data_IF_396557140671
#
_entry.id   IF_396557140671
#
_cell.length_a   1.000
_cell.length_b   1.000
_cell.length_c   1.000
_cell.angle_alpha   90.00
_cell.angle_beta   90.00
_cell.angle_gamma   90.00
#
_symmetry.space_group_name_H-M   'P 1'
#
loop_
_entity.id
_entity.type
_entity.pdbx_description
1 polymer ?
#
# COMPACT_ATOMS: atom_id res chain seq x y z
N UNK A 1 39.83 52.35 -22.36
CA UNK A 1 39.88 51.97 -20.95
C UNK A 1 38.60 50.63 -20.55
N UNK A 2 39.10 49.41 -20.78
CA UNK A 2 38.22 48.41 -20.48
C UNK A 2 38.64 47.72 -19.75
N UNK A 3 37.23 48.09 -18.61
CA UNK A 3 37.14 46.84 -17.66
C UNK A 3 36.25 45.71 -17.76
N UNK A 4 36.63 44.60 -17.90
CA UNK A 4 36.14 43.43 -17.64
C UNK A 4 35.75 42.37 -16.84
N UNK A 5 34.68 42.34 -16.23
CA UNK A 5 34.33 42.11 -14.84
C UNK A 5 34.16 40.02 -15.13
N UNK A 6 34.94 39.54 -14.90
CA UNK A 6 35.03 37.77 -14.99
C UNK A 6 34.64 37.97 -13.27
N UNK A 7 32.61 37.42 -13.32
CA UNK A 7 32.19 36.50 -12.38
C UNK A 7 31.04 35.64 -13.14
N UNK A 8 32.00 34.53 -13.46
CA UNK A 8 30.87 33.10 -13.21
C UNK A 8 31.20 31.91 -13.38
N UNK A 9 32.00 31.39 -12.49
CA UNK A 9 32.62 30.00 -12.35
C UNK A 9 32.55 29.65 -10.87
N UNK A 10 31.54 30.05 -9.93
CA UNK A 10 31.57 29.90 -8.65
C UNK A 10 30.81 28.59 -8.37
N UNK A 11 29.67 28.94 -8.93
CA UNK A 11 28.27 28.84 -8.23
C UNK A 11 27.90 27.14 -8.64
N UNK A 12 28.23 26.55 -9.92
CA UNK A 12 28.48 25.30 -10.54
C UNK A 12 29.19 24.31 -10.00
N UNK A 13 30.46 24.79 -9.55
CA UNK A 13 30.56 23.60 -8.25
C UNK A 13 30.25 22.94 -7.37
N UNK A 14 29.54 24.08 -6.83
CA UNK A 14 28.73 24.08 -5.38
C UNK A 14 27.52 23.06 -5.61
N UNK A 15 26.79 23.37 -6.52
CA UNK A 15 25.97 22.47 -6.99
C UNK A 15 26.23 21.28 -7.45
N UNK A 16 27.47 20.93 -8.13
CA UNK A 16 27.40 19.44 -8.28
C UNK A 16 27.99 18.79 -6.97
N UNK A 17 28.56 19.48 -5.94
CA UNK A 17 28.89 18.46 -5.03
C UNK A 17 28.04 17.92 -3.90
N UNK A 18 27.04 19.07 -4.12
CA UNK A 18 25.43 18.56 -3.41
C UNK A 18 24.95 17.55 -3.67
N UNK A 19 25.16 16.88 -5.03
CA UNK A 19 24.10 16.01 -5.50
C UNK A 19 25.03 15.11 -5.54
N UNK A 20 26.21 14.79 -5.58
CA UNK A 20 26.80 13.65 -5.93
C UNK A 20 26.47 12.50 -4.33
N UNK A 21 26.36 11.41 -4.88
CA UNK A 21 26.20 10.20 -4.06
C UNK A 21 27.15 9.58 -3.18
N UNK A 22 27.22 9.30 -1.97
CA UNK A 22 28.44 8.96 -0.87
C UNK A 22 28.07 7.55 -1.16
N UNK A 23 28.85 6.86 -2.26
CA UNK A 23 29.01 5.27 -2.23
C UNK A 23 29.98 5.03 -1.14
N UNK A 24 30.53 5.62 -0.25
CA UNK A 24 31.38 4.81 0.86
C UNK A 24 30.28 4.62 1.77
N UNK A 25 29.36 5.47 1.97
CA UNK A 25 28.84 5.58 2.98
C UNK A 25 27.54 4.68 2.61
N UNK A 26 26.94 4.14 1.41
CA UNK A 26 26.25 3.71 0.59
C UNK A 26 26.89 1.99 0.94
N UNK A 27 27.65 1.85 1.17
CA UNK A 27 28.78 0.26 1.33
C UNK A 27 28.65 0.28 2.70
N UNK A 28 28.29 1.07 3.76
CA UNK A 28 28.55 0.64 5.02
C UNK A 28 27.24 0.09 5.48
N UNK A 29 26.50 0.64 4.85
CA UNK A 29 25.11 0.53 5.46
C UNK A 29 24.43 -0.91 4.33
N UNK A 30 24.98 -1.23 3.96
CA UNK A 30 24.95 -2.75 3.21
C UNK A 30 24.76 -4.24 4.70
N UNK A 31 23.47 -4.70 4.49
CA UNK A 31 23.41 -6.06 5.28
C UNK A 31 21.93 -5.44 6.24
N UNK A 32 21.96 -6.20 7.16
CA UNK A 32 21.25 -6.31 7.96
C UNK A 32 20.80 -5.59 9.40
N UNK A 33 19.82 -4.98 9.33
CA UNK A 33 20.11 -3.80 10.34
C UNK A 33 18.99 -4.12 11.42
N UNK A 34 18.90 -3.86 12.73
CA UNK A 34 18.28 -4.52 13.99
C UNK A 34 17.99 -3.05 14.86
N UNK A 35 17.01 -2.84 15.66
CA UNK A 35 16.97 -2.23 16.74
C UNK A 35 17.58 -2.39 17.71
N UNK A 36 18.60 -1.91 18.08
CA UNK A 36 19.63 -1.71 19.54
C UNK A 36 18.79 -2.34 20.63
N UNK A 37 17.79 -1.85 21.01
CA UNK A 37 16.96 -1.78 22.30
C UNK A 37 15.80 -3.06 22.17
N UNK A 38 15.97 -3.56 20.79
CA UNK A 38 14.70 -4.59 20.98
C UNK A 38 14.97 -5.87 20.30
N UNK A 39 16.32 -5.99 19.56
CA UNK A 39 16.54 -6.96 18.91
C UNK A 39 16.06 -7.49 17.83
N UNK A 40 15.11 -6.09 17.15
CA UNK A 40 14.37 -7.19 15.83
C UNK A 40 14.94 -6.26 14.55
N UNK A 41 14.68 -7.01 13.45
CA UNK A 41 14.79 -6.60 12.21
C UNK A 41 13.86 -5.38 11.55
N UNK A 42 14.63 -4.67 11.28
CA UNK A 42 14.46 -2.93 10.84
C UNK A 42 14.33 -3.42 9.74
N UNK A 43 15.40 -3.33 9.22
CA UNK A 43 15.35 -3.57 7.36
C UNK A 43 16.63 -4.42 6.57
N UNK A 44 16.66 -4.77 5.78
CA UNK A 44 17.70 -5.00 4.89
C UNK A 44 18.25 -4.01 3.95
N UNK A 45 19.49 -3.91 3.85
CA UNK A 45 20.28 -3.02 2.65
C UNK A 45 20.70 -3.89 1.40
N UNK A 46 20.73 -3.72 0.27
CA UNK A 46 21.25 -4.49 -0.43
C UNK A 46 21.13 -3.91 -1.71
N UNK A 47 22.68 -3.51 -2.23
CA UNK A 47 22.51 -2.61 -3.45
C UNK A 47 22.27 -1.15 -3.16
N UNK A 48 21.33 -0.84 -3.71
CA UNK A 48 20.37 0.54 -3.89
C UNK A 48 19.15 0.01 -3.28
N UNK A 49 18.84 -0.95 -2.58
CA UNK A 49 17.29 -1.02 -2.19
C UNK A 49 17.24 -1.49 -0.24
N UNK A 50 16.10 -0.66 -0.08
CA UNK A 50 16.11 -1.43 1.16
C UNK A 50 14.91 -1.96 1.59
N UNK A 51 15.28 -3.22 2.05
CA UNK A 51 13.87 -3.91 1.94
C UNK A 51 13.24 -4.41 3.68
N UNK A 52 12.14 -4.23 3.78
CA UNK A 52 11.37 -4.66 5.14
C UNK A 52 10.88 -5.69 5.40
N UNK A 53 10.97 -5.89 6.43
CA UNK A 53 10.65 -7.57 7.13
C UNK A 53 8.76 -7.75 7.02
N UNK A 54 8.23 -6.79 6.80
CA UNK A 54 6.35 -6.99 6.71
C UNK A 54 6.99 -7.29 4.87
N UNK A 55 5.26 -8.19 5.35
CA UNK A 55 4.88 -8.66 3.88
C UNK A 55 4.06 -7.73 2.69
N UNK A 56 4.12 -6.48 3.47
CA UNK A 56 2.67 -5.37 2.64
C UNK A 56 4.06 -4.20 2.63
N UNK A 57 5.12 -4.07 3.00
CA UNK A 57 6.08 -3.50 2.44
C UNK A 57 6.75 -3.47 1.27
N UNK A 58 6.88 -2.37 0.36
CA UNK A 58 7.49 -2.26 -0.90
C UNK A 58 9.04 -2.09 -0.55
N UNK A 59 9.84 -2.95 -1.34
CA UNK A 59 11.22 -2.07 -1.23
C UNK A 59 11.45 -1.17 -1.85
N UNK A 60 12.62 -0.71 -0.96
CA UNK A 60 12.26 1.23 -1.39
C UNK A 60 13.68 1.38 -2.21
N UNK A 61 14.01 2.56 -3.37
CA UNK A 61 15.52 2.80 -3.40
C UNK A 61 15.84 3.60 -2.81
N UNK A 62 17.37 3.87 -2.31
CA UNK A 62 17.56 5.01 -1.64
C UNK A 62 19.14 5.48 -1.93
N UNK A 63 18.92 6.70 -1.08
CA UNK A 63 20.52 7.06 -1.76
C UNK A 63 21.36 8.04 -0.67
N UNK A 64 22.73 7.78 -0.18
CA UNK A 64 23.19 8.72 0.45
C UNK A 64 23.51 9.70 -0.22
N UNK A 65 23.49 11.44 0.72
CA UNK A 65 23.86 12.49 -0.64
C UNK A 65 24.31 13.67 0.95
N UNK A 66 25.25 13.48 0.91
CA UNK A 66 26.10 14.18 2.32
C UNK A 66 26.08 13.28 3.70
N UNK A 67 25.17 14.00 4.34
CA UNK A 67 24.90 13.29 5.82
C UNK A 67 23.59 13.10 5.90
N UNK A 68 22.83 12.86 4.36
CA UNK A 68 21.52 12.55 4.54
C UNK A 68 20.93 10.92 3.85
N UNK A 69 20.22 10.43 4.10
CA UNK A 69 19.76 8.94 3.69
C UNK A 69 18.33 9.49 3.18
N UNK A 70 17.98 9.53 1.85
CA UNK A 70 17.06 9.86 1.08
C UNK A 70 16.28 8.47 0.71
N UNK A 71 15.14 8.72 0.83
CA UNK A 71 14.45 7.18 0.00
C UNK A 71 13.42 7.28 -0.67
N UNK A 72 13.52 6.86 -1.83
CA UNK A 72 12.74 7.01 -2.94
C UNK A 72 11.61 6.44 -3.26
N UNK A 73 10.49 6.76 -2.50
CA UNK A 73 9.34 5.88 -2.58
C UNK A 73 8.21 6.88 -3.35
N UNK A 74 6.81 6.57 -2.73
CA UNK A 74 6.12 7.85 -3.55
C UNK A 74 6.70 9.33 -3.68
N UNK A 75 7.13 9.70 -2.68
CA UNK A 75 7.94 10.87 -2.33
C UNK A 75 8.95 11.24 -1.85
N UNK A 76 10.08 11.94 -2.43
CA UNK A 76 11.29 11.89 -2.17
C UNK A 76 11.31 12.31 0.09
N UNK A 77 11.96 11.10 0.59
CA UNK A 77 12.05 11.26 2.31
C UNK A 77 12.93 11.30 2.77
N UNK A 78 13.36 12.15 3.37
CA UNK A 78 14.78 12.50 3.50
C UNK A 78 15.36 12.52 5.38
N UNK A 79 16.19 11.54 5.56
CA UNK A 79 16.41 11.16 7.15
C UNK A 79 18.37 11.86 7.65
N UNK A 80 17.65 12.82 8.07
CA UNK A 80 19.31 13.06 9.01
C UNK A 80 20.24 12.24 9.78
N UNK A 81 21.64 11.76 8.66
CA UNK A 81 22.63 10.88 9.61
C UNK A 81 22.77 11.23 10.58
N UNK A 82 23.08 10.70 11.69
CA UNK A 82 24.04 11.62 12.87
C UNK A 82 25.54 11.10 13.11
N UNK A 83 25.29 9.10 12.60
CA UNK A 83 26.38 8.84 12.71
C UNK A 83 26.23 7.59 12.23
N UNK A 84 27.42 6.72 11.35
CA UNK A 84 27.53 5.79 10.41
C UNK A 84 28.79 5.42 11.02
N UNK A 85 28.80 3.85 10.94
CA UNK A 85 30.36 3.03 11.19
C UNK A 85 29.90 1.60 10.14
N UNK A 86 30.62 0.94 9.91
CA UNK A 86 30.48 -0.58 9.60
C UNK A 86 29.51 -1.17 10.47
N UNK A 87 29.25 -0.75 11.54
CA UNK A 87 28.37 -1.74 12.89
C UNK A 87 26.86 -0.79 13.57
N UNK A 88 26.83 0.20 12.92
CA UNK A 88 25.86 1.16 14.13
C UNK A 88 25.45 2.43 12.80
N UNK A 89 24.56 2.79 12.75
CA UNK A 89 23.96 3.35 12.22
C UNK A 89 22.75 4.11 12.64
N UNK A 90 22.55 5.56 12.88
CA UNK A 90 22.16 6.66 13.64
C UNK A 90 21.59 7.78 12.39
N UNK A 91 20.38 7.76 13.21
CA UNK A 91 19.45 8.88 11.83
C UNK A 91 18.79 9.50 12.98
N UNK A 92 18.00 10.82 12.31
CA UNK A 92 16.82 11.04 13.13
C UNK A 92 15.60 10.62 11.77
N UNK A 93 14.92 10.17 12.94
CA UNK A 93 13.07 9.91 12.17
C UNK A 93 12.51 11.39 12.09
N UNK A 94 11.55 10.93 11.31
CA UNK A 94 10.36 12.07 10.73
C UNK A 94 10.14 12.99 11.91
N UNK A 95 9.88 12.32 13.43
CA UNK A 95 9.45 13.10 15.01
C UNK A 95 10.60 13.83 15.63
N UNK A 96 11.85 13.57 14.86
CA UNK A 96 13.57 14.13 15.40
C UNK A 96 14.19 13.36 16.28
N UNK A 97 13.52 11.89 16.93
CA UNK A 97 14.08 10.98 17.49
C UNK A 97 15.29 10.52 16.98
N UNK A 98 16.61 9.95 17.51
CA UNK A 98 17.46 9.53 16.81
C UNK A 98 17.07 7.67 17.01
N UNK A 99 17.33 7.47 16.49
CA UNK A 99 16.86 5.55 15.79
C UNK A 99 18.33 5.47 15.62
N UNK A 100 18.91 4.19 16.34
CA UNK A 100 19.83 3.88 16.53
C UNK A 100 19.71 2.26 16.36
N UNK A 101 20.66 2.14 14.95
CA UNK A 101 20.38 0.62 14.44
C UNK A 101 21.95 -0.36 14.34
N UNK A 102 21.87 -1.05 14.91
CA UNK A 102 23.21 -2.45 14.87
C UNK A 102 23.14 -3.26 13.57
N UNK A 103 23.85 -3.06 12.88
CA UNK A 103 24.49 -4.63 11.78
C UNK A 103 24.30 -6.03 12.60
N UNK A 104 23.82 -6.88 12.06
CA UNK A 104 24.17 -8.31 12.25
C UNK A 104 24.29 -9.10 11.14
N UNK A 105 25.24 -9.80 11.64
CA UNK A 105 25.29 -11.16 10.68
C UNK A 105 24.94 -12.71 10.97
N UNK A 106 23.81 -12.31 11.76
CA UNK A 106 22.92 -13.96 11.80
C UNK A 106 22.46 -14.23 10.97
N UNK A 107 22.40 -15.39 9.89
CA UNK A 107 21.86 -15.65 8.64
C UNK A 107 20.42 -16.22 9.07
N UNK A 108 20.20 -16.35 10.34
CA UNK A 108 18.47 -16.63 11.04
C UNK A 108 17.43 -15.21 10.64
N UNK A 109 18.51 -14.30 10.58
CA UNK A 109 17.47 -13.11 10.56
C UNK A 109 17.16 -12.94 9.11
N UNK A 110 17.90 -13.72 8.03
CA UNK A 110 17.31 -13.66 6.53
C UNK A 110 15.92 -14.46 6.47
N UNK A 111 15.59 -14.67 7.36
CA UNK A 111 13.91 -15.68 7.63
C UNK A 111 13.13 -14.47 8.11
N UNK A 112 13.15 -13.43 8.31
CA UNK A 112 12.39 -12.72 8.33
C UNK A 112 12.09 -11.78 7.17
N UNK A 113 12.73 -11.72 6.01
CA UNK A 113 12.50 -11.14 4.95
C UNK A 113 11.87 -12.47 3.80
N UNK A 114 11.58 -13.79 4.54
CA UNK A 114 11.20 -14.64 3.63
C UNK A 114 9.71 -15.10 3.82
N UNK A 115 9.03 -14.59 4.97
CA UNK A 115 7.70 -15.17 5.16
C UNK A 115 7.01 -13.29 4.85
N UNK A 116 6.46 -13.61 3.32
CA UNK A 116 5.55 -13.08 3.22
C UNK A 116 4.10 -13.47 3.57
N UNK A 117 3.47 -13.54 5.03
CA UNK A 117 1.73 -13.74 5.13
C UNK A 117 1.05 -13.06 4.24
N UNK A 118 -0.08 -13.35 4.33
CA UNK A 118 -0.98 -12.75 3.50
C UNK A 118 -1.75 -11.82 4.54
N UNK A 119 -1.99 -10.61 4.04
CA UNK A 119 -2.57 -9.46 4.74
C UNK A 119 -4.43 -9.83 4.52
N UNK A 120 -4.84 -9.92 5.73
CA UNK A 120 -6.20 -10.14 6.26
C UNK A 120 -7.79 -9.52 5.47
N UNK A 121 -7.14 -8.99 4.09
CA UNK A 121 -8.42 -8.11 3.23
C UNK A 121 -8.35 -8.56 1.79
N UNK A 122 -8.88 -9.48 1.99
CA UNK A 122 -9.14 -10.43 0.20
C UNK A 122 -7.95 -10.19 -0.51
N UNK A 123 -6.77 -10.02 -0.34
CA UNK A 123 -5.75 -9.68 -1.20
C UNK A 123 -5.61 -11.17 -1.70
N UNK A 124 -5.37 -11.02 -2.94
CA UNK A 124 -4.59 -11.79 -3.91
C UNK A 124 -5.80 -13.83 -3.73
N UNK A 125 -6.78 -13.04 -2.99
CA UNK A 125 -7.99 -14.25 -2.66
C UNK A 125 -9.08 -15.05 -3.60
N UNK A 126 -9.31 -15.77 -4.32
CA UNK A 126 -10.65 -15.60 -5.19
C UNK A 126 -11.35 -16.35 -4.33
N UNK A 127 -12.91 -15.64 -4.15
CA UNK A 127 -13.87 -15.49 -3.42
C UNK A 127 -14.81 -16.01 -4.45
N UNK A 128 -15.63 -16.94 -3.93
CA UNK A 128 -17.08 -17.56 -4.47
C UNK A 128 -18.16 -17.61 -3.54
N UNK A 129 -19.07 -17.02 -3.76
CA UNK A 129 -20.61 -17.42 -2.64
C UNK A 129 -21.65 -17.44 -3.48
N UNK A 130 -22.56 -18.56 -3.41
CA UNK A 130 -23.29 -18.89 -3.80
C UNK A 130 -24.58 -18.63 -3.02
N UNK A 131 -25.89 -18.11 -3.02
CA UNK A 131 -26.64 -17.77 -2.13
C UNK A 131 -28.29 -18.13 -2.82
N UNK A 132 -28.80 -18.54 -2.34
CA UNK A 132 -30.54 -18.60 -2.77
C UNK A 132 -31.33 -18.06 -1.99
N UNK A 133 -32.45 -17.73 -2.78
CA UNK A 133 -33.31 -16.70 -1.82
C UNK A 133 -34.69 -16.71 -2.72
N UNK A 134 -35.77 -16.85 -1.82
CA UNK A 134 -37.35 -16.90 -1.78
C UNK A 134 -38.09 -15.58 -1.88
N UNK A 135 -38.45 -14.99 -2.97
CA UNK A 135 -39.05 -13.55 -3.03
C UNK A 135 -40.15 -13.82 -3.42
N UNK A 136 -41.21 -14.33 -2.48
CA UNK A 136 -42.79 -14.37 -2.64
C UNK A 136 -42.98 -15.81 -3.27
N UNK A 137 -42.96 -16.41 -4.61
CA UNK A 137 -42.97 -17.70 -5.22
C UNK A 137 -41.83 -17.84 -6.48
N UNK A 138 -40.98 -16.77 -6.17
CA UNK A 138 -39.74 -17.30 -7.34
C UNK A 138 -38.80 -17.42 -6.21
N UNK A 139 -37.82 -18.15 -6.99
CA UNK A 139 -36.53 -18.64 -6.38
C UNK A 139 -35.63 -18.22 -7.35
N UNK A 140 -34.74 -17.33 -6.47
CA UNK A 140 -33.46 -16.53 -7.17
C UNK A 140 -31.78 -17.24 -6.71
N UNK A 141 -31.21 -17.49 -7.45
CA UNK A 141 -29.85 -17.68 -7.57
C UNK A 141 -29.12 -16.27 -7.23
N UNK A 142 -28.09 -16.03 -6.19
CA UNK A 142 -27.31 -14.91 -6.03
C UNK A 142 -26.03 -15.10 -6.44
N UNK A 143 -24.97 -15.18 -7.30
CA UNK A 143 -23.88 -15.36 -7.65
C UNK A 143 -22.63 -14.31 -7.39
N UNK A 144 -21.63 -13.98 -6.37
CA UNK A 144 -20.65 -12.83 -6.04
C UNK A 144 -19.78 -13.77 -6.18
N UNK A 145 -18.68 -13.08 -7.06
CA UNK A 145 -17.56 -13.70 -6.85
C UNK A 145 -16.42 -12.59 -6.82
N UNK A 146 -15.63 -12.23 -5.98
CA UNK A 146 -13.96 -11.68 -5.68
C UNK A 146 -13.07 -11.87 -6.23
N UNK A 147 -12.57 -11.52 -6.87
CA UNK A 147 -11.77 -11.52 -7.86
C UNK A 147 -10.37 -10.49 -8.10
N UNK A 148 -9.15 -10.78 -7.36
CA UNK A 148 -8.17 -10.30 -7.14
C UNK A 148 -7.66 -9.65 -8.27
N UNK A 149 -6.86 -8.13 -8.46
CA UNK A 149 -6.65 -7.49 -9.12
C UNK A 149 -4.88 -7.53 -9.46
N UNK A 150 -4.01 -7.18 -10.02
CA UNK A 150 -3.04 -6.27 -10.20
C UNK A 150 -3.04 -4.83 -10.09
N UNK A 151 -4.15 -4.17 -9.80
CA UNK A 151 -4.44 -2.57 -10.09
C UNK A 151 -3.43 -2.17 -8.36
N UNK A 152 -2.40 -1.82 -7.68
CA UNK A 152 -1.69 -1.70 -6.78
C UNK A 152 -2.35 -0.29 -5.92
N UNK A 153 -2.24 -0.17 -5.32
CA UNK A 153 -2.84 1.09 -3.91
C UNK A 153 -1.63 1.10 -3.03
N UNK A 154 -0.88 2.01 -3.24
CA UNK A 154 0.17 2.27 -2.35
C UNK A 154 -0.15 3.08 -1.49
N UNK A 155 -0.38 2.82 0.25
CA UNK A 155 -0.33 3.58 1.34
C UNK A 155 0.96 3.58 1.71
N UNK A 156 1.62 5.11 2.45
CA UNK A 156 2.58 5.39 2.85
C UNK A 156 2.21 4.90 4.72
N UNK A 157 2.88 4.24 5.52
CA UNK A 157 2.53 4.11 6.97
C UNK A 157 4.32 4.36 7.48
N UNK A 158 4.19 4.02 8.59
CA UNK A 158 5.71 4.23 9.29
C UNK A 158 6.16 2.88 9.85
N UNK A 159 7.40 3.21 10.53
CA UNK A 159 7.91 2.14 10.82
C UNK A 159 7.86 2.41 12.27
N UNK A 160 8.00 1.48 13.64
CA UNK A 160 8.35 1.73 15.19
C UNK A 160 9.39 2.71 15.24
N UNK A 161 10.30 2.32 14.24
CA UNK A 161 11.22 3.45 14.44
C UNK A 161 10.94 5.12 13.95
N UNK A 162 9.75 4.79 13.45
CA UNK A 162 9.70 5.77 12.46
C UNK A 162 10.10 6.63 10.64
N UNK A 163 10.80 5.24 10.06
CA UNK A 163 10.69 5.22 8.67
C UNK A 163 9.54 5.21 7.87
N UNK A 164 9.14 6.44 7.02
CA UNK A 164 8.49 5.59 6.17
C UNK A 164 8.32 4.43 5.56
N UNK A 165 7.52 3.67 5.40
CA UNK A 165 7.71 2.37 4.58
C UNK A 165 6.18 3.09 3.37
N UNK A 166 6.24 2.11 2.28
CA UNK A 166 5.37 2.11 1.18
C UNK A 166 4.28 0.41 1.04
N UNK A 167 2.85 0.75 2.12
CA UNK A 167 2.57 -0.68 1.86
C UNK A 167 1.45 -0.92 0.62
N UNK A 168 1.87 -1.93 0.36
CA UNK A 168 0.93 -2.25 -1.56
C UNK A 168 0.28 -2.97 -0.56
N UNK A 169 -1.28 -2.59 -1.64
CA UNK A 169 -2.56 -3.32 -1.56
C UNK A 169 -3.02 -3.50 -2.73
N UNK A 170 -3.90 -4.76 -3.17
CA UNK A 170 -4.56 -4.36 -4.26
C UNK A 170 -6.22 -4.56 -4.22
N UNK A 171 -6.50 -3.80 -5.18
CA UNK A 171 -7.84 -3.62 -5.44
C UNK A 171 -8.49 -4.80 -5.92
N UNK A 172 -9.79 -5.05 -6.00
CA UNK A 172 -10.54 -6.30 -6.50
C UNK A 172 -11.62 -5.58 -7.47
N UNK A 173 -12.12 -6.58 -8.43
CA UNK A 173 -13.01 -6.68 -9.44
C UNK A 173 -14.26 -7.68 -8.43
N UNK A 174 -15.52 -7.59 -8.51
CA UNK A 174 -16.32 -7.71 -7.84
C UNK A 174 -17.70 -8.33 -8.96
N UNK A 175 -17.66 -9.22 -9.38
CA UNK A 175 -18.81 -9.76 -10.24
C UNK A 175 -20.09 -10.40 -9.46
N UNK A 176 -20.75 -9.83 -9.72
CA UNK A 176 -22.52 -10.39 -9.29
C UNK A 176 -23.30 -10.95 -10.66
N UNK A 177 -24.03 -11.86 -10.20
CA UNK A 177 -25.06 -12.30 -11.15
C UNK A 177 -26.01 -12.89 -10.03
N UNK A 178 -27.45 -12.64 -10.86
CA UNK A 178 -28.68 -12.77 -9.92
C UNK A 178 -29.54 -13.72 -11.55
N UNK A 179 -29.89 -14.82 -11.06
CA UNK A 179 -30.29 -15.65 -11.97
C UNK A 179 -32.14 -15.87 -11.76
N UNK A 180 -33.02 -16.17 -12.31
CA UNK A 180 -34.17 -17.37 -11.75
C UNK A 180 -34.23 -17.92 -12.34
N UNK A 181 -33.97 -19.08 -12.25
CA UNK A 181 -33.85 -20.55 -12.74
C UNK A 181 -32.87 -20.53 -13.78
N UNK A 182 -33.06 -20.95 -15.02
CA UNK A 182 -31.64 -20.21 -15.83
C UNK A 182 -31.87 -18.99 -16.52
N UNK A 183 -33.17 -17.95 -16.33
CA UNK A 183 -32.98 -16.82 -16.63
C UNK A 183 -31.93 -16.03 -16.31
N UNK A 184 -31.04 -14.98 -16.82
CA UNK A 184 -29.84 -14.17 -16.12
C UNK A 184 -30.87 -13.08 -16.20
N UNK A 185 -31.43 -12.54 -14.90
CA UNK A 185 -31.79 -11.27 -14.91
C UNK A 185 -30.70 -9.81 -14.88
N UNK A 186 -29.70 -10.50 -14.18
CA UNK A 186 -28.38 -9.91 -13.85
C UNK A 186 -27.32 -10.39 -13.90
N UNK A 187 -26.24 -9.43 -14.18
CA UNK A 187 -24.65 -9.78 -14.27
C UNK A 187 -23.60 -8.59 -14.91
N UNK A 188 -22.96 -8.21 -13.82
CA UNK A 188 -21.96 -6.80 -13.88
C UNK A 188 -21.04 -7.68 -12.83
N UNK A 189 -19.85 -6.51 -14.01
CA UNK A 189 -18.67 -6.07 -13.04
C UNK A 189 -18.86 -5.07 -12.39
N UNK A 190 -18.32 -4.84 -11.01
CA UNK A 190 -18.10 -4.01 -9.76
C UNK A 190 -16.79 -3.53 -10.03
N UNK A 191 -16.31 -1.84 -9.62
CA UNK A 191 -14.89 -2.02 -10.01
C UNK A 191 -14.52 -0.69 -8.66
N UNK A 192 -13.76 -0.15 -7.82
CA UNK A 192 -13.70 0.69 -7.61
C UNK A 192 -14.55 2.25 -7.74
N UNK A 193 -14.23 1.97 -9.13
CA UNK A 193 -14.51 3.61 -10.07
C UNK A 193 -16.15 3.59 -9.97
N UNK A 194 -16.60 2.55 -9.76
CA UNK A 194 -18.42 2.76 -10.22
C UNK A 194 -18.53 3.34 -8.61
N UNK A 195 -18.06 3.16 -7.42
CA UNK A 195 -18.01 3.99 -6.29
C UNK A 195 -18.10 5.47 -6.17
N UNK A 196 -16.35 5.87 -7.22
CA UNK A 196 -15.81 6.89 -6.84
C UNK A 196 -17.34 8.37 -6.30
N UNK A 197 -18.56 8.76 -6.75
CA UNK A 197 -19.21 9.72 -6.86
C UNK A 197 -19.70 9.41 -5.06
N UNK A 198 -19.61 8.62 -4.92
CA UNK A 198 -20.21 8.30 -3.48
C UNK A 198 -19.19 8.46 -2.44
N UNK A 199 -17.87 8.98 -2.48
CA UNK A 199 -16.40 8.72 -1.72
C UNK A 199 -15.68 10.16 -2.29
N UNK A 200 -15.39 10.74 -1.33
CA UNK A 200 -14.17 11.59 -1.12
C UNK A 200 -13.42 11.52 -1.88
N UNK A 201 -12.35 12.21 -2.72
CA UNK A 201 -11.70 12.28 -3.57
C UNK A 201 -9.96 11.97 -2.22
N UNK A 202 -10.31 12.23 -1.44
CA UNK A 202 -8.69 12.01 -0.85
C UNK A 202 -9.46 10.62 0.07
N UNK A 203 -10.20 10.42 0.54
CA UNK A 203 -10.42 8.72 0.33
C UNK A 203 -10.41 7.33 -0.43
N UNK A 204 -10.96 7.82 -1.43
CA UNK A 204 -11.35 7.28 -2.89
C UNK A 204 -9.44 7.18 -3.12
N UNK A 205 -8.66 8.25 -3.41
CA UNK A 205 -7.05 7.43 -3.22
C UNK A 205 -6.72 6.52 -2.35
N UNK A 206 -6.91 6.01 -1.65
CA UNK A 206 -6.53 4.91 -0.28
C UNK A 206 -7.00 4.27 -0.55
N UNK A 207 -8.81 3.73 -0.73
CA UNK A 207 -9.30 2.80 -0.34
C UNK A 207 -9.13 2.09 -1.72
N UNK A 208 -9.51 0.08 -1.08
CA UNK A 208 -9.50 -0.68 -2.12
C UNK A 208 -11.14 -0.96 -2.18
N UNK A 209 -11.28 -1.52 -3.77
CA UNK A 209 -12.94 -2.48 -2.89
C UNK A 209 -12.36 -3.27 -2.34
N UNK A 210 -13.02 -4.18 -1.31
CA UNK A 210 -12.66 -5.51 -0.75
C UNK A 210 -13.50 -6.50 -1.00
N UNK A 211 -14.95 -6.02 -1.11
CA UNK A 211 -15.77 -6.79 -1.04
C UNK A 211 -17.36 -6.37 -1.39
N UNK A 212 -18.50 -7.37 -1.99
CA UNK A 212 -19.48 -7.08 -1.81
C UNK A 212 -19.97 -8.02 -1.55
N UNK A 213 -20.91 -7.77 -0.46
CA UNK A 213 -21.78 -8.86 0.02
C UNK A 213 -23.10 -8.85 0.47
N UNK A 214 -23.72 -9.96 -0.22
CA UNK A 214 -25.77 -10.10 0.08
C UNK A 214 -25.65 -9.35 1.51
N UNK A 215 -27.00 -8.57 1.64
CA UNK A 215 -27.17 -7.73 3.00
C UNK A 215 -28.95 -8.52 3.38
N UNK A 216 -29.87 -8.32 2.18
CA UNK A 216 -30.94 -8.66 2.79
C UNK A 216 -32.01 -8.43 0.85
N UNK A 217 -33.21 -9.19 0.64
CA UNK A 217 -33.89 -8.90 -0.31
C UNK A 217 -35.56 -8.04 -0.36
N UNK A 218 -35.91 -7.69 -0.95
CA UNK A 218 -37.23 -7.21 -0.72
C UNK A 218 -38.04 -8.24 -2.09
N UNK A 219 -39.78 -7.38 -2.15
CA UNK A 219 -40.11 -8.52 -2.98
C UNK A 219 -40.13 -8.09 -4.29
N UNK A 220 -39.13 -7.38 -4.67
CA UNK A 220 -38.65 -6.48 -5.67
C UNK A 220 -37.09 -6.74 -6.31
N UNK A 221 -36.45 -6.89 -5.17
CA UNK A 221 -34.83 -6.90 -5.20
C UNK A 221 -34.15 -7.76 -4.28
N UNK A 222 -32.36 -7.46 -4.57
CA UNK A 222 -31.74 -7.74 -3.93
C UNK A 222 -30.74 -7.04 -3.49
N UNK A 223 -30.38 -7.01 -2.01
CA UNK A 223 -29.90 -5.57 -1.56
C UNK A 223 -28.36 -6.32 -1.66
N UNK A 224 -26.96 -5.56 -1.15
CA UNK A 224 -25.82 -5.84 -1.17
C UNK A 224 -25.36 -4.43 -0.76
N UNK A 225 -23.90 -4.57 -0.06
CA UNK A 225 -23.42 -4.13 0.87
C UNK A 225 -21.90 -3.75 0.41
N UNK A 226 -21.65 -2.68 -0.51
CA UNK A 226 -19.79 -2.73 -1.04
C UNK A 226 -19.04 -2.19 -0.04
N UNK A 227 -18.00 -2.87 0.03
CA UNK A 227 -17.11 -2.33 1.28
C UNK A 227 -15.93 -1.72 1.10
N UNK A 228 -15.56 -0.52 0.63
CA UNK A 228 -14.42 0.22 0.38
C UNK A 228 -13.51 0.64 2.32
N UNK A 229 -12.69 -0.34 2.44
CA UNK A 229 -12.00 -0.10 3.43
C UNK A 229 -10.38 1.16 3.14
N UNK A 230 -9.91 1.31 4.02
CA UNK A 230 -8.77 2.14 3.93
C UNK A 230 -7.49 0.95 4.29
N UNK A 231 -6.90 0.59 4.00
CA UNK A 231 -5.95 -0.62 4.23
C UNK A 231 -5.71 -0.53 5.40
N UNK A 232 -5.39 -1.26 6.67
CA UNK A 232 -4.65 -1.25 7.91
C UNK A 232 -5.59 0.01 8.95
N UNK A 233 -6.74 0.19 8.67
CA UNK A 233 -7.35 0.90 9.48
C UNK A 233 -8.66 1.03 9.77
N UNK A 234 -9.37 1.19 10.95
CA UNK A 234 -10.71 0.69 10.71
C UNK A 234 -11.69 1.46 10.23
N UNK A 235 -11.50 2.75 9.07
CA UNK A 235 -12.31 3.63 8.33
C UNK A 235 -12.75 2.46 7.02
N UNK A 236 -14.15 2.63 6.86
CA UNK A 236 -14.69 1.56 5.88
C UNK A 236 -16.00 2.70 5.04
N UNK A 237 -15.66 2.90 3.59
CA UNK A 237 -17.55 3.11 3.36
C UNK A 237 -17.78 2.25 3.08
N UNK A 238 -19.06 2.02 3.26
CA UNK A 238 -20.23 1.23 3.00
C UNK A 238 -21.22 1.55 1.72
N UNK A 239 -21.15 1.00 0.49
CA UNK A 239 -22.62 1.39 -0.51
C UNK A 239 -23.50 0.32 -0.43
N UNK A 240 -24.36 0.98 -0.95
CA UNK A 240 -25.43 -0.20 -1.13
C UNK A 240 -25.82 -0.38 -2.58
N UNK A 241 -26.00 -1.56 -3.02
CA UNK A 241 -26.03 -1.68 -4.41
C UNK A 241 -27.70 -2.66 -4.48
N UNK A 242 -28.35 -1.92 -5.05
CA UNK A 242 -29.57 -2.61 -4.95
C UNK A 242 -29.79 -3.14 -6.61
N UNK A 243 -30.00 -4.24 -6.46
CA UNK A 243 -30.10 -4.80 -8.02
C UNK A 243 -31.79 -5.41 -7.87
N UNK A 244 -32.57 -5.25 -9.09
CA UNK A 244 -33.88 -5.43 -9.14
C UNK A 244 -34.38 -6.67 -9.88
N UNK A 245 -35.52 -7.28 -9.90
CA UNK A 245 -35.30 -8.11 -10.16
C UNK A 245 -35.69 -8.37 -12.42
N UNK A 246 -36.20 -6.94 -12.17
CA UNK A 246 -36.33 -6.70 -13.74
C UNK A 246 -34.83 -6.33 -14.41
N UNK A 247 -33.64 -6.80 -13.90
CA UNK A 247 -32.49 -6.32 -14.18
C UNK A 247 -31.44 -4.72 -14.03
N UNK A 248 -32.44 -4.32 -13.45
CA UNK A 248 -31.74 -2.56 -13.20
C UNK A 248 -31.25 -2.86 -11.89
N UNK A 249 -30.40 -1.92 -11.87
CA UNK A 249 -28.98 -1.35 -10.55
C UNK A 249 -29.18 0.17 -10.18
N UNK A 250 -29.43 0.21 -8.45
CA UNK A 250 -28.86 1.30 -8.61
C UNK A 250 -27.94 1.72 -7.34
N UNK A 251 -27.23 2.58 -6.90
CA UNK A 251 -25.90 2.69 -5.70
C UNK A 251 -26.51 4.07 -5.14
N UNK A 252 -26.39 3.49 -3.87
CA UNK A 252 -26.60 4.64 -2.68
C UNK A 252 -25.63 4.53 -1.32
N UNK A 253 -25.68 5.74 -0.61
CA UNK A 253 -24.70 5.48 0.60
C UNK A 253 -25.89 4.88 1.74
#
# INVERSE_FOLDING_TARGET
MFFAASCANKSKRDERVLTQEDVKAKQLLQGIWLNEDEEDVVFKVQEDTIYYPDSTSIPVYFKIVQDSLILQSSSAVKYAIVRQTEHLFEFKNQYGDVVRLVKNDNPENEFAFMRKQPVALNQNSLIKRDTVINAGKQRYHLYVQVNPTTYKIIKNSYTDEGVEVGNVYYDNIVHISVYNGANKLFSRDFKKADFQKFIPQQFYTQCILSDIVFDHHSSQSVNFKAYLPIPDTTTSYVIKVNISFEGKYELSI
#
